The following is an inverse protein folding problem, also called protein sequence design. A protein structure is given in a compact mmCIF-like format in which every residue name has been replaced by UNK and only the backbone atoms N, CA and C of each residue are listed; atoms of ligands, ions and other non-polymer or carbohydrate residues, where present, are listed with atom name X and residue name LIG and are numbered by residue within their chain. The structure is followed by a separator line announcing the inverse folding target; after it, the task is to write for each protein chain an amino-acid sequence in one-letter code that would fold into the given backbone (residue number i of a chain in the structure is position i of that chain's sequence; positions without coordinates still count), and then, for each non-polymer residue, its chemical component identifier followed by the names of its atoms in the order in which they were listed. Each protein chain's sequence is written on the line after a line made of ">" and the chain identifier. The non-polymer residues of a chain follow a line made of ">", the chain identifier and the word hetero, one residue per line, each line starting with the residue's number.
data_IF_980124023387
#
_entry.id   IF_980124023387
#
_cell.length_a   1.000
_cell.length_b   1.000
_cell.length_c   1.000
_cell.angle_alpha   90.00
_cell.angle_beta   90.00
_cell.angle_gamma   90.00
#
_symmetry.space_group_name_H-M   'P 1'
#
loop_
_entity.id
_entity.type
_entity.pdbx_description
1 polymer ?
#
# COMPACT_ATOMS: atom_id res chain seq x y z
N UNK A 1 2.43 12.73 -4.07
CA UNK A 1 1.56 12.57 -3.07
C UNK A 1 1.62 11.66 -1.83
N UNK A 2 1.42 12.23 -0.80
CA UNK A 2 1.60 11.31 0.51
C UNK A 2 0.21 11.26 1.72
N UNK A 3 0.15 10.07 1.86
CA UNK A 3 -0.80 10.08 2.94
C UNK A 3 -0.25 9.17 4.11
N UNK A 4 -1.20 9.86 5.26
CA UNK A 4 -0.85 9.49 6.41
C UNK A 4 -1.58 8.86 7.23
N UNK A 5 -1.80 8.14 8.31
CA UNK A 5 -2.67 7.29 9.19
C UNK A 5 -3.67 6.04 8.44
N UNK A 6 -2.61 5.67 7.32
CA UNK A 6 -2.72 4.70 7.09
C UNK A 6 -2.14 3.20 6.94
N UNK A 7 -2.74 2.21 6.59
CA UNK A 7 -2.21 0.72 7.03
C UNK A 7 -2.18 0.04 5.61
N UNK A 8 -1.71 -1.15 4.87
CA UNK A 8 -2.25 -2.53 4.10
C UNK A 8 -2.80 -2.81 4.72
N UNK A 9 -3.98 -3.77 3.83
CA UNK A 9 -4.80 -4.26 4.30
C UNK A 9 -5.07 -5.44 4.89
N UNK A 10 -5.33 -6.01 6.41
CA UNK A 10 -4.87 -6.93 7.09
C UNK A 10 -4.62 -8.33 6.22
N UNK A 11 -5.36 -8.57 4.84
CA UNK A 11 -5.24 -9.63 4.09
C UNK A 11 -3.96 -10.09 3.20
N UNK A 12 -3.23 -8.83 2.89
CA UNK A 12 -2.32 -8.80 2.60
C UNK A 12 -0.70 -8.31 3.60
N UNK A 13 -0.77 -8.16 4.84
CA UNK A 13 0.19 -8.10 5.36
C UNK A 13 1.36 -9.13 5.79
N UNK A 14 0.43 -10.30 5.39
CA UNK A 14 2.00 -11.60 5.50
C UNK A 14 2.53 -11.41 3.74
N UNK A 15 2.10 -10.30 2.57
CA UNK A 15 2.60 -10.33 1.71
C UNK A 15 3.85 -9.95 1.27
N UNK A 16 4.66 -9.69 0.20
CA UNK A 16 5.37 -9.22 -0.31
C UNK A 16 4.70 -7.77 -1.10
N UNK A 17 5.72 -6.59 -1.70
CA UNK A 17 5.41 -5.74 -2.39
C UNK A 17 5.11 -5.77 -3.56
N UNK A 18 5.85 -7.04 -4.29
CA UNK A 18 5.25 -8.00 -5.47
C UNK A 18 5.15 -9.02 -4.89
N UNK A 19 4.22 -9.93 -5.98
CA UNK A 19 4.48 -11.43 -5.96
C UNK A 19 5.49 -11.61 -7.15
N UNK A 20 6.43 -12.89 -7.41
CA UNK A 20 7.12 -13.05 -7.87
C UNK A 20 6.88 -12.89 -9.32
N UNK A 21 8.05 -11.89 -9.99
CA UNK A 21 7.76 -11.77 -11.58
C UNK A 21 6.52 -10.81 -11.71
N UNK A 22 5.84 -10.38 -11.24
CA UNK A 22 4.85 -9.34 -11.24
C UNK A 22 4.30 -8.39 -11.07
N UNK A 23 4.25 -6.72 -12.02
CA UNK A 23 3.89 -5.60 -11.29
C UNK A 23 2.36 -6.19 -10.24
N UNK A 24 2.47 -5.79 -9.05
CA UNK A 24 1.31 -6.19 -7.84
C UNK A 24 1.19 -4.66 -7.49
N UNK A 25 -0.50 -4.83 -7.47
CA UNK A 25 -1.30 -3.97 -7.14
C UNK A 25 -1.70 -4.68 -5.44
N UNK A 26 -1.43 -3.16 -4.28
CA UNK A 26 -1.95 -3.93 -2.97
C UNK A 26 -2.38 -2.62 -2.53
N UNK A 27 -3.35 -2.97 -1.25
CA UNK A 27 -4.04 -2.03 -1.01
C UNK A 27 -4.15 -1.28 0.07
N UNK A 28 -4.25 0.49 0.51
CA UNK A 28 -3.99 0.92 1.78
C UNK A 28 -5.45 1.38 2.27
N UNK A 29 -5.65 0.92 3.55
CA UNK A 29 -7.13 1.54 3.93
C UNK A 29 -6.49 2.74 5.09
N UNK A 30 -7.61 3.60 5.07
CA UNK A 30 -7.59 4.39 5.81
C UNK A 30 -8.85 4.27 7.26
N UNK A 31 -8.35 5.24 8.21
CA UNK A 31 -9.59 4.76 9.22
C UNK A 31 -10.87 4.79 9.25
N UNK A 32 -11.30 5.21 8.40
CA UNK A 32 -12.89 5.78 7.71
C UNK A 32 -13.15 4.72 6.97
N UNK A 33 -12.20 3.77 6.31
CA UNK A 33 -12.26 2.54 5.57
C UNK A 33 -12.59 2.89 4.08
N UNK A 34 -11.85 3.98 3.55
CA UNK A 34 -11.46 4.26 2.36
C UNK A 34 -10.06 3.62 1.75
N UNK A 35 -10.29 3.76 0.84
CA UNK A 35 -9.13 2.81 0.01
C UNK A 35 -7.96 3.35 -1.30
N UNK A 36 -7.06 3.09 -1.04
CA UNK A 36 -6.13 3.41 -2.17
C UNK A 36 -5.09 1.89 -2.88
N UNK A 37 -5.03 2.28 -4.11
CA UNK A 37 -4.32 1.06 -4.85
C UNK A 37 -2.87 1.25 -5.08
N UNK A 38 -1.88 0.77 -4.13
CA UNK A 38 -0.33 0.97 -4.38
C UNK A 38 0.39 0.08 -5.87
N UNK A 39 0.59 0.59 -6.39
CA UNK A 39 1.10 -0.43 -7.37
C UNK A 39 2.47 -0.11 -7.29
N UNK A 40 3.21 -1.48 -7.12
CA UNK A 40 4.68 -1.67 -7.25
C UNK A 40 5.06 -2.28 -8.26
N UNK A 41 6.46 -1.86 -9.42
CA UNK A 41 6.96 -2.83 -10.36
C UNK A 41 7.25 -4.28 -9.79
N UNK A 42 7.76 -4.99 -10.24
CA UNK A 42 8.07 -6.18 -10.56
C UNK A 42 9.98 -6.11 -10.48
N UNK A 43 10.20 -5.25 -11.13
CA UNK A 43 11.37 -4.68 -11.13
C UNK A 43 12.16 -3.76 -10.27
N UNK A 44 11.25 -3.39 -9.20
CA UNK A 44 11.78 -2.59 -8.08
C UNK A 44 12.91 -3.45 -7.17
N UNK A 45 14.01 -3.20 -6.66
CA UNK A 45 14.75 -3.58 -5.78
C UNK A 45 14.34 -4.25 -4.36
N UNK A 46 13.31 -3.47 -4.19
CA UNK A 46 12.34 -4.15 -2.98
C UNK A 46 11.03 -4.37 -3.72
N UNK A 47 11.15 -5.45 -4.48
CA UNK A 47 9.11 -5.93 -5.10
C UNK A 47 9.45 -7.22 -4.07
N UNK A 48 10.82 -7.79 -3.69
CA UNK A 48 10.50 -9.49 -2.94
C UNK A 48 10.46 -9.03 -1.40
N UNK A 49 10.62 -7.49 -0.88
CA UNK A 49 10.63 -7.38 0.24
C UNK A 49 9.26 -7.13 1.01
N UNK A 50 9.00 -7.89 2.21
CA UNK A 50 8.23 -8.21 3.21
C UNK A 50 7.40 -6.75 2.89
N UNK A 51 5.92 -6.77 2.98
CA UNK A 51 4.56 -5.39 3.15
C UNK A 51 5.23 -4.91 4.45
N UNK A 52 5.46 -3.32 4.60
CA UNK A 52 5.54 -3.35 6.34
C UNK A 52 3.99 -3.62 6.92
N UNK A 53 3.97 -4.33 8.05
CA UNK A 53 2.66 -4.44 8.80
C UNK A 53 2.07 -3.40 9.61
N UNK A 54 2.63 -2.12 9.86
CA UNK A 54 2.14 -1.12 10.61
C UNK A 54 1.61 -0.11 10.17
N UNK A 55 1.11 0.74 10.70
CA UNK A 55 0.33 1.61 10.20
C UNK A 55 0.99 2.82 10.16
N UNK A 56 0.81 4.06 9.64
CA UNK A 56 1.71 5.31 9.16
C UNK A 56 1.68 6.35 7.67
N UNK A 57 2.91 6.67 7.42
CA UNK A 57 3.19 7.27 5.94
C UNK A 57 3.31 6.52 4.89
N UNK A 58 2.78 7.15 3.70
CA UNK A 58 3.67 6.54 2.39
C UNK A 58 3.42 7.65 1.23
N UNK A 59 4.19 7.59 0.80
CA UNK A 59 4.41 8.70 -0.10
C UNK A 59 5.00 8.32 -1.87
N UNK A 60 4.23 8.52 -3.13
CA UNK A 60 4.58 8.47 -4.52
C UNK A 60 4.09 9.33 -5.04
N UNK A 61 4.24 8.48 -6.29
CA UNK A 61 3.46 9.24 -7.48
C UNK A 61 2.14 9.27 -7.50
N UNK A 62 0.79 9.61 -7.48
CA UNK A 62 -0.27 9.46 -7.62
C UNK A 62 -0.74 9.81 -9.18
N UNK A 63 -1.21 8.65 -9.97
CA UNK A 63 -2.07 8.52 -11.05
C UNK A 63 -3.42 8.01 -11.32
N UNK A 64 -4.10 8.49 -12.21
CA UNK A 64 -5.23 7.87 -12.55
C UNK A 64 -5.04 7.09 -13.61
N UNK A 65 -6.18 5.93 -13.80
CA UNK A 65 -5.64 4.79 -14.68
C UNK A 65 -6.78 4.07 -14.30
N UNK A 66 -7.81 3.67 -15.84
CA UNK A 66 -8.91 2.50 -15.66
C UNK A 66 -9.98 2.92 -14.68
N UNK A 67 -9.79 4.46 -13.99
CA UNK A 67 -11.39 5.09 -13.79
C UNK A 67 -10.49 4.80 -12.16
N UNK A 68 -9.60 4.38 -11.63
CA UNK A 68 -9.04 4.41 -10.18
C UNK A 68 -7.96 5.28 -10.04
N UNK A 69 -7.72 5.52 -8.88
CA UNK A 69 -6.14 6.41 -8.25
C UNK A 69 -5.47 5.04 -8.22
N UNK A 70 -4.11 4.91 -8.43
CA UNK A 70 -3.03 4.33 -7.99
C UNK A 70 -1.78 5.54 -7.96
N UNK A 71 -1.34 5.15 -6.57
CA UNK A 71 -0.11 5.37 -5.92
C UNK A 71 1.15 4.72 -6.23
N UNK A 72 1.83 4.79 -7.33
CA UNK A 72 2.85 4.41 -7.28
C UNK A 72 4.40 4.63 -6.18
N UNK A 73 4.57 3.56 -6.18
CA UNK A 73 5.59 3.85 -4.71
C UNK A 73 6.93 3.95 -5.95
N UNK A 74 8.30 4.86 -5.62
CA UNK A 74 9.19 4.57 -5.65
C UNK A 74 10.78 4.18 -5.53
N UNK A 75 10.32 3.68 -3.62
CA UNK A 75 11.50 3.54 -2.98
C UNK A 75 10.56 3.17 -1.65
N UNK A 76 10.85 2.27 -1.25
CA UNK A 76 11.07 1.60 0.13
C UNK A 76 10.57 2.57 1.36
N UNK A 77 11.65 3.56 1.27
CA UNK A 77 11.89 4.47 2.28
C UNK A 77 11.17 5.58 2.03
N UNK A 78 10.19 5.61 1.40
CA UNK A 78 8.74 6.47 0.94
C UNK A 78 7.74 5.80 2.01
N UNK A 79 7.91 4.46 2.48
CA UNK A 79 6.47 3.98 3.41
C UNK A 79 6.98 3.72 4.55
N UNK A 80 6.81 4.30 5.99
CA UNK A 80 7.68 4.80 6.93
C UNK A 80 5.82 4.22 7.84
N UNK A 81 5.94 2.77 7.98
CA UNK A 81 4.72 2.40 8.62
C UNK A 81 5.02 1.47 10.10
N UNK A 82 5.26 2.51 11.06
CA UNK A 82 5.79 1.80 12.36
C UNK A 82 4.93 1.97 13.60
N UNK A 83 3.64 2.68 13.43
CA UNK A 83 2.70 3.05 14.04
C UNK A 83 2.10 1.43 14.65
N UNK A 84 1.08 1.53 15.69
CA UNK A 84 0.65 0.55 15.80
C UNK A 84 -0.99 0.63 14.64
N UNK A 85 -1.41 -0.37 13.81
CA UNK A 85 -2.53 -0.96 13.61
C UNK A 85 -3.82 -0.21 14.03
N UNK A 86 -4.24 0.43 13.24
CA UNK A 86 -6.07 0.34 13.74
C UNK A 86 -6.62 -0.46 12.96
N UNK A 87 -7.96 -0.36 13.43
CA UNK A 87 -9.36 -0.90 12.89
C UNK A 87 -10.18 -0.14 12.41
N UNK A 88 -10.42 0.23 10.50
CA UNK A 88 -11.18 0.59 10.22
C UNK A 88 -12.51 0.56 10.25
N UNK A 89 -13.28 1.59 10.24
CA UNK A 89 -14.58 1.87 10.32
C UNK A 89 -15.87 0.88 9.76
N UNK A 90 -15.32 0.53 8.22
CA UNK A 90 -15.40 -0.58 7.23
C UNK A 90 -14.58 -0.71 6.83
N UNK A 91 -14.30 -1.84 6.08
CA UNK A 91 -13.86 -2.47 4.85
C UNK A 91 -14.47 -3.23 3.67
N UNK A 92 -15.12 -2.96 2.53
CA UNK A 92 -15.99 -3.40 1.81
C UNK A 92 -14.29 -4.07 0.47
N UNK A 93 -15.06 -5.76 0.94
CA UNK A 93 -14.56 -6.70 -0.23
C UNK A 93 -12.49 -6.29 -0.76
N UNK A 94 -11.94 -6.91 -0.40
CA UNK A 94 -10.44 -7.47 -0.96
C UNK A 94 -10.71 -8.87 -0.83
#
# INVERSE_FOLDING_TARGET
>A
MAFERVQFVDAECSENWCDTMSDTDRHLVDPAGDTLIVRTSAKADFANWPLPSGSGYIEGILSWFNRNYQLKVVSPKNAVMELPRFRPAYVFGY
#
